data_IF_501473088500
#
_entry.id   IF_501473088500
#
_cell.length_a   1.000
_cell.length_b   1.000
_cell.length_c   1.000
_cell.angle_alpha   90.00
_cell.angle_beta   90.00
_cell.angle_gamma   90.00
#
_symmetry.space_group_name_H-M   'P 1'
#
loop_
_entity.id
_entity.type
_entity.pdbx_description
1 polymer ?
#
# COMPACT_ATOMS: atom_id res chain seq x y z
N UNK A 1 -36.84 7.13 -10.12
CA UNK A 1 -36.37 8.09 -9.74
C UNK A 1 -34.97 8.06 -9.82
N UNK A 2 -34.67 9.77 -10.52
CA UNK A 2 -33.33 10.06 -10.93
C UNK A 2 -32.62 9.83 -9.08
N UNK A 3 -31.58 9.43 -8.89
CA UNK A 3 -30.86 9.29 -7.59
C UNK A 3 -30.40 10.55 -7.67
N UNK A 4 -29.90 10.70 -6.03
CA UNK A 4 -29.71 12.60 -6.04
C UNK A 4 -27.75 12.51 -6.23
N UNK A 5 -27.61 11.43 -6.79
CA UNK A 5 -26.10 11.18 -7.38
C UNK A 5 -26.24 11.41 -8.56
N UNK A 6 -27.33 11.37 -9.87
CA UNK A 6 -27.47 11.32 -11.18
C UNK A 6 -27.46 12.72 -11.72
N UNK A 7 -28.36 13.52 -10.59
CA UNK A 7 -28.49 14.93 -10.95
C UNK A 7 -27.35 16.14 -10.33
N UNK A 8 -26.40 15.08 -9.59
CA UNK A 8 -24.99 15.92 -9.00
C UNK A 8 -24.07 15.99 -9.76
N UNK A 9 -23.81 14.88 -10.41
CA UNK A 9 -23.19 14.15 -11.55
C UNK A 9 -23.33 15.18 -12.56
N UNK A 10 -24.41 15.27 -13.07
CA UNK A 10 -25.13 16.57 -14.38
C UNK A 10 -24.65 17.91 -13.83
N UNK A 11 -24.75 18.42 -12.49
CA UNK A 11 -24.35 19.44 -11.86
C UNK A 11 -22.82 19.83 -12.02
N UNK A 12 -22.25 18.72 -12.00
CA UNK A 12 -20.79 18.45 -11.63
C UNK A 12 -19.91 18.64 -13.31
N UNK A 13 -21.20 17.58 -13.81
CA UNK A 13 -20.33 18.01 -15.25
C UNK A 13 -20.80 19.09 -16.10
N UNK A 14 -21.70 19.75 -15.27
CA UNK A 14 -21.82 21.11 -16.06
C UNK A 14 -21.49 22.41 -15.73
N UNK A 15 -20.57 21.76 -14.64
CA UNK A 15 -19.56 23.14 -13.90
C UNK A 15 -18.33 22.42 -14.34
N UNK A 16 -17.99 21.54 -14.55
CA UNK A 16 -17.07 20.55 -15.36
C UNK A 16 -16.74 21.49 -16.67
N UNK A 17 -16.45 23.02 -16.92
CA UNK A 17 -16.21 23.43 -18.22
C UNK A 17 -15.53 22.64 -19.21
N UNK A 18 -15.24 21.63 -19.32
CA UNK A 18 -13.88 20.95 -20.08
C UNK A 18 -12.65 21.98 -19.69
N UNK A 19 -12.26 22.99 -18.93
CA UNK A 19 -11.21 23.17 -18.33
C UNK A 19 -10.00 22.14 -18.29
N UNK A 20 -8.79 21.97 -19.21
CA UNK A 20 -7.75 21.80 -19.03
C UNK A 20 -7.18 22.16 -17.47
N UNK A 21 -7.12 21.20 -16.79
CA UNK A 21 -6.58 21.41 -15.53
C UNK A 21 -4.98 22.43 -15.33
N UNK A 22 -5.34 23.53 -14.55
CA UNK A 22 -4.24 24.51 -15.07
C UNK A 22 -3.04 24.50 -14.95
N UNK A 23 -1.87 24.64 -16.25
CA UNK A 23 -1.21 25.32 -15.83
C UNK A 23 -0.24 25.23 -14.44
N UNK A 24 0.43 24.75 -14.15
CA UNK A 24 1.29 25.68 -12.90
C UNK A 24 1.84 26.77 -13.55
N UNK A 25 1.56 27.77 -12.91
CA UNK A 25 2.27 29.64 -13.06
C UNK A 25 3.52 29.26 -13.40
N UNK A 26 3.74 29.07 -14.77
CA UNK A 26 5.29 29.07 -15.36
C UNK A 26 5.55 30.61 -15.22
N UNK A 27 6.18 31.34 -14.43
CA UNK A 27 6.62 32.21 -15.03
C UNK A 27 7.52 32.51 -16.16
N UNK A 28 7.13 33.39 -17.16
CA UNK A 28 7.46 34.02 -17.75
C UNK A 28 8.73 33.88 -18.61
N UNK A 29 9.64 34.00 -17.50
CA UNK A 29 11.28 33.96 -17.35
C UNK A 29 11.46 32.39 -17.41
N UNK A 30 10.76 31.11 -16.63
CA UNK A 30 11.42 29.60 -16.98
C UNK A 30 10.98 29.10 -17.97
N UNK A 31 9.92 29.45 -19.12
CA UNK A 31 9.54 28.70 -20.36
C UNK A 31 10.51 29.94 -21.08
N UNK A 32 10.77 30.87 -20.84
CA UNK A 32 11.77 31.45 -21.98
C UNK A 32 12.96 30.81 -21.90
N UNK A 33 13.49 30.20 -20.44
CA UNK A 33 14.98 29.98 -20.26
C UNK A 33 14.76 28.29 -20.70
N UNK A 34 13.24 27.63 -21.01
CA UNK A 34 12.98 26.18 -21.52
C UNK A 34 13.61 26.63 -23.05
N UNK A 35 12.83 27.15 -23.23
CA UNK A 35 12.77 27.64 -24.91
C UNK A 35 14.22 27.61 -25.52
N UNK A 36 15.18 28.80 -24.88
CA UNK A 36 16.75 28.81 -24.96
C UNK A 36 17.22 27.79 -25.39
N UNK A 37 17.01 26.36 -24.21
CA UNK A 37 17.54 25.23 -23.99
C UNK A 37 17.09 24.40 -25.28
N UNK A 38 16.10 24.66 -25.53
CA UNK A 38 15.34 23.90 -26.91
C UNK A 38 16.14 24.41 -27.92
N UNK A 39 16.04 25.50 -28.26
CA UNK A 39 16.50 26.02 -29.22
C UNK A 39 17.86 25.52 -29.70
N UNK A 40 18.97 25.86 -28.68
CA UNK A 40 20.23 25.23 -28.41
C UNK A 40 20.04 23.76 -28.82
N UNK A 41 19.49 23.31 -28.63
CA UNK A 41 19.40 21.97 -28.95
C UNK A 41 18.82 21.49 -30.45
N UNK A 42 18.12 22.23 -31.24
CA UNK A 42 17.90 22.61 -32.55
C UNK A 42 18.60 22.50 -33.42
N UNK A 43 19.81 23.51 -33.22
CA UNK A 43 21.03 23.73 -33.71
C UNK A 43 22.10 22.29 -33.51
N UNK A 44 21.67 21.58 -32.64
CA UNK A 44 22.78 20.41 -32.54
C UNK A 44 22.36 18.97 -32.81
N UNK A 45 21.03 18.69 -32.85
CA UNK A 45 20.71 17.12 -32.85
C UNK A 45 19.66 17.26 -34.11
N UNK A 46 19.76 16.02 -34.77
CA UNK A 46 19.01 15.72 -36.20
C UNK A 46 17.88 15.54 -35.53
N UNK A 47 16.91 15.46 -35.05
CA UNK A 47 15.57 15.02 -34.42
C UNK A 47 14.72 16.51 -34.42
N UNK A 48 13.57 16.29 -35.42
CA UNK A 48 12.89 17.48 -35.45
C UNK A 48 11.85 17.08 -34.16
N UNK A 49 12.44 18.36 -33.23
CA UNK A 49 12.05 18.70 -32.22
C UNK A 49 11.42 19.48 -32.15
N UNK A 50 10.92 20.49 -33.72
CA UNK A 50 9.91 21.44 -33.51
C UNK A 50 8.59 21.35 -32.43
N UNK A 51 8.55 20.16 -32.77
CA UNK A 51 6.67 20.09 -31.69
C UNK A 51 7.45 20.29 -30.46
N UNK A 52 8.25 20.52 -29.82
CA UNK A 52 8.36 20.56 -28.61
C UNK A 52 8.22 21.65 -27.84
N UNK A 53 8.83 22.58 -28.35
CA UNK A 53 8.15 23.68 -28.69
C UNK A 53 6.85 24.58 -28.81
N UNK A 54 5.79 24.27 -29.57
CA UNK A 54 4.60 24.66 -29.46
C UNK A 54 4.06 23.66 -28.53
N UNK A 55 4.27 22.50 -27.84
CA UNK A 55 4.21 21.89 -26.55
C UNK A 55 4.40 22.52 -25.34
N UNK A 56 5.34 23.09 -25.42
CA UNK A 56 6.09 23.91 -23.90
C UNK A 56 5.10 24.86 -23.31
N UNK A 57 3.80 24.27 -22.75
CA UNK A 57 3.41 25.33 -22.16
C UNK A 57 3.01 25.49 -20.75
N UNK A 58 3.75 24.82 -20.35
CA UNK A 58 3.46 24.42 -18.44
C UNK A 58 4.83 23.79 -18.01
N UNK A 59 4.88 23.63 -16.76
CA UNK A 59 6.09 22.55 -16.23
C UNK A 59 6.24 21.52 -16.44
N UNK A 60 5.01 20.57 -16.94
CA UNK A 60 4.99 19.16 -17.32
C UNK A 60 5.39 18.90 -18.44
N UNK A 61 4.94 19.62 -19.39
CA UNK A 61 5.55 19.59 -20.79
C UNK A 61 6.95 20.08 -20.77
N UNK A 62 7.74 21.42 -20.35
CA UNK A 62 8.80 21.62 -19.98
C UNK A 62 9.43 20.45 -19.84
N UNK A 63 9.45 19.98 -18.73
CA UNK A 63 9.99 18.65 -17.91
C UNK A 63 10.53 17.70 -19.07
N UNK A 64 8.85 17.18 -19.96
CA UNK A 64 9.44 16.52 -20.58
C UNK A 64 9.65 16.53 -21.99
N UNK A 65 9.96 17.78 -22.41
CA UNK A 65 10.91 18.39 -23.44
C UNK A 65 12.10 18.13 -22.86
N UNK A 66 12.69 18.64 -22.05
CA UNK A 66 13.75 18.66 -21.45
C UNK A 66 14.31 17.44 -21.00
N UNK A 67 13.47 16.43 -20.82
CA UNK A 67 13.77 15.13 -20.69
C UNK A 67 13.87 14.49 -22.36
N UNK A 68 13.46 14.39 -22.89
CA UNK A 68 13.69 14.27 -24.60
C UNK A 68 15.11 14.83 -25.24
N UNK A 69 15.25 16.15 -24.82
CA UNK A 69 16.50 16.73 -25.67
C UNK A 69 17.48 15.79 -24.63
N UNK A 70 17.62 16.01 -23.27
CA UNK A 70 18.88 15.12 -22.37
C UNK A 70 18.98 13.72 -23.06
N UNK A 71 17.95 12.73 -22.93
CA UNK A 71 17.83 11.24 -23.58
C UNK A 71 18.63 11.56 -25.31
N UNK A 72 18.35 12.34 -26.24
CA UNK A 72 19.07 12.74 -27.43
C UNK A 72 20.39 13.10 -27.19
N UNK A 73 20.73 14.29 -26.45
CA UNK A 73 22.51 14.37 -26.42
C UNK A 73 23.14 13.59 -25.62
N UNK A 74 22.54 12.74 -24.90
CA UNK A 74 23.08 11.37 -23.99
C UNK A 74 23.50 10.02 -24.99
N UNK A 75 22.19 9.99 -26.19
CA UNK A 75 22.44 8.94 -27.28
C UNK A 75 23.84 9.72 -28.54
N UNK A 76 23.69 10.85 -28.57
CA UNK A 76 24.81 11.80 -29.35
C UNK A 76 25.84 11.29 -29.04
N UNK A 77 26.11 11.73 -27.32
CA UNK A 77 27.62 11.48 -26.82
C UNK A 77 27.96 9.68 -26.46
N UNK A 78 27.10 9.17 -26.89
CA UNK A 78 27.74 7.53 -26.95
C UNK A 78 27.52 7.40 -28.49
N UNK A 79 27.99 8.32 -29.07
CA UNK A 79 28.63 7.82 -30.60
C UNK A 79 27.34 7.20 -31.38
N UNK A 80 26.33 7.38 -31.03
CA UNK A 80 25.03 6.80 -32.22
C UNK A 80 24.87 8.09 -33.57
N UNK A 81 25.51 7.86 -34.76
CA UNK A 81 25.36 9.00 -36.15
C UNK A 81 23.67 9.42 -36.52
N UNK A 82 23.02 8.72 -35.89
CA UNK A 82 21.73 9.05 -36.19
C UNK A 82 21.45 10.27 -35.54
N UNK A 83 21.46 11.05 -34.85
CA UNK A 83 21.24 11.74 -33.50
C UNK A 83 22.00 13.30 -33.92
N UNK A 84 23.12 13.45 -34.61
CA UNK A 84 23.84 14.93 -34.55
C UNK A 84 23.81 14.91 -36.08
N UNK A 85 23.38 16.28 -36.25
CA UNK A 85 23.45 16.40 -38.23
C UNK A 85 24.33 17.17 -38.74
N UNK A 86 25.67 17.52 -38.07
CA UNK A 86 26.96 17.69 -38.50
C UNK A 86 28.14 17.49 -37.80
N UNK A 87 29.27 17.50 -38.03
CA UNK A 87 30.37 17.00 -37.42
C UNK A 87 30.07 17.96 -35.75
N UNK A 88 29.44 17.71 -34.77
CA UNK A 88 29.24 18.34 -33.69
C UNK A 88 30.45 17.82 -32.86
N UNK A 89 31.16 18.86 -32.71
CA UNK A 89 32.44 18.40 -31.88
C UNK A 89 32.01 18.05 -30.17
N UNK A 90 32.80 17.37 -29.19
CA UNK A 90 32.15 16.37 -28.07
C UNK A 90 32.04 17.94 -26.81
N UNK A 91 32.88 18.89 -27.42
CA UNK A 91 32.56 19.99 -26.53
C UNK A 91 30.95 20.61 -26.68
N UNK A 92 30.42 20.95 -27.51
CA UNK A 92 29.14 21.28 -27.75
C UNK A 92 27.77 20.37 -27.31
N UNK A 93 28.44 18.76 -27.46
CA UNK A 93 27.05 18.37 -26.58
C UNK A 93 27.43 18.18 -25.78
N UNK A 94 28.56 18.91 -24.45
CA UNK A 94 28.68 18.66 -23.33
C UNK A 94 28.20 20.26 -22.38
N UNK A 95 28.50 20.74 -23.32
CA UNK A 95 27.57 22.28 -23.09
C UNK A 95 25.95 22.33 -22.95
N UNK A 96 25.80 21.47 -24.17
CA UNK A 96 24.24 21.52 -24.04
C UNK A 96 23.90 20.65 -23.48
N UNK A 97 24.41 19.27 -22.42
CA UNK A 97 23.68 18.65 -21.53
C UNK A 97 24.04 19.47 -20.58
N UNK A 98 24.96 20.43 -19.98
CA UNK A 98 25.51 21.28 -18.94
C UNK A 98 23.86 21.98 -18.77
N UNK A 99 23.87 22.87 -19.45
CA UNK A 99 22.64 24.05 -20.16
C UNK A 99 21.40 23.15 -19.57
N UNK A 100 21.04 22.15 -20.00
CA UNK A 100 19.83 20.51 -20.00
C UNK A 100 20.11 20.59 -18.83
N UNK A 101 20.60 20.15 -17.76
CA UNK A 101 20.89 20.18 -16.74
C UNK A 101 20.43 21.40 -15.29
N UNK A 102 21.26 22.30 -16.04
CA UNK A 102 20.87 23.42 -15.40
C UNK A 102 19.58 24.37 -15.43
N UNK A 103 18.99 23.58 -16.71
CA UNK A 103 17.04 23.95 -16.46
C UNK A 103 16.62 23.05 -15.65
N UNK A 104 16.80 22.31 -15.94
CA UNK A 104 16.39 20.56 -15.08
C UNK A 104 16.12 21.03 -13.35
N UNK A 105 17.15 21.30 -13.48
CA UNK A 105 17.77 21.98 -12.19
C UNK A 105 16.96 23.32 -11.60
N UNK A 106 16.46 24.24 -12.30
CA UNK A 106 15.99 25.48 -12.09
C UNK A 106 14.52 25.55 -12.16
N UNK A 107 13.95 24.46 -12.70
CA UNK A 107 12.36 23.90 -12.58
C UNK A 107 11.95 23.84 -11.41
N UNK A 108 11.43 24.45 -10.62
CA UNK A 108 10.89 24.14 -9.23
C UNK A 108 10.44 22.70 -9.43
N UNK A 109 11.21 21.50 -8.56
CA UNK A 109 10.66 20.58 -8.27
C UNK A 109 9.19 20.56 -7.72
N UNK A 110 8.23 21.21 -7.81
CA UNK A 110 6.57 21.30 -6.67
C UNK A 110 6.94 20.18 -5.90
N UNK A 111 7.41 19.02 -6.05
CA UNK A 111 7.35 17.44 -5.02
C UNK A 111 8.78 17.85 -4.18
N UNK A 112 9.81 18.47 -4.53
CA UNK A 112 10.97 18.49 -3.46
C UNK A 112 10.44 19.40 -2.10
N UNK A 113 9.87 20.21 -1.89
CA UNK A 113 9.44 20.45 -0.31
C UNK A 113 8.24 20.07 0.03
N UNK A 114 7.57 18.98 -1.13
CA UNK A 114 6.40 18.00 -0.36
C UNK A 114 7.31 16.51 -0.11
N UNK A 115 8.27 16.61 -0.38
CA UNK A 115 9.01 15.23 0.05
C UNK A 115 9.37 14.92 1.29
N UNK A 116 10.41 16.12 1.66
CA UNK A 116 10.57 16.35 3.24
C UNK A 116 9.38 16.47 4.08
N UNK A 117 8.51 17.17 4.06
CA UNK A 117 7.30 17.30 4.61
C UNK A 117 6.27 16.07 4.42
N UNK A 118 6.19 15.64 3.78
CA UNK A 118 5.34 14.13 3.11
C UNK A 118 5.66 13.35 4.20
N UNK A 119 6.97 12.62 4.91
CA UNK A 119 7.90 12.14 5.10
C UNK A 119 7.03 11.58 6.50
N UNK A 120 7.63 13.50 7.07
CA UNK A 120 7.55 13.28 8.31
C UNK A 120 5.83 13.31 8.67
N UNK A 121 4.88 13.97 7.61
CA UNK A 121 3.72 13.85 7.89
C UNK A 121 2.84 12.45 7.98
N UNK A 122 3.86 11.57 6.94
CA UNK A 122 3.28 10.23 7.31
C UNK A 122 3.64 9.24 8.22
N UNK A 123 5.00 9.43 9.07
CA UNK A 123 4.92 9.26 10.32
C UNK A 123 4.42 9.56 11.63
N UNK A 124 4.15 11.17 11.41
CA UNK A 124 3.21 11.35 12.82
C UNK A 124 1.79 11.26 12.70
N UNK A 125 1.15 10.55 11.40
CA UNK A 125 -0.19 10.25 10.84
C UNK A 125 0.08 9.02 11.36
N UNK A 126 0.96 7.67 10.76
CA UNK A 126 1.01 6.71 11.67
C UNK A 126 1.36 5.99 12.94
N UNK A 127 1.95 7.43 13.84
CA UNK A 127 2.29 7.88 15.21
C UNK A 127 1.00 7.50 15.66
N UNK A 128 -0.15 8.77 15.74
CA UNK A 128 -1.27 9.02 16.25
C UNK A 128 -2.39 7.63 15.66
N UNK A 129 -2.49 7.57 14.63
CA UNK A 129 -3.11 5.86 14.20
C UNK A 129 -2.52 5.15 15.00
N UNK A 130 -1.25 4.67 15.74
CA UNK A 130 -1.25 3.84 16.82
C UNK A 130 -1.46 3.95 18.05
N UNK A 131 -2.12 5.49 18.20
CA UNK A 131 -3.00 5.30 19.71
C UNK A 131 -4.25 4.49 19.56
N UNK A 132 -4.53 3.98 18.78
CA UNK A 132 -5.77 3.17 18.59
C UNK A 132 -5.50 1.77 19.11
N UNK A 133 -6.40 1.95 20.27
CA UNK A 133 -6.52 0.47 20.83
C UNK A 133 -7.31 -0.56 20.54
N UNK A 134 -8.27 -0.42 19.13
CA UNK A 134 -8.80 -1.44 19.06
C UNK A 134 -8.62 -1.67 16.77
N UNK A 135 -9.22 -2.74 16.08
CA UNK A 135 -9.14 -2.95 15.12
C UNK A 135 -9.94 -1.75 14.53
N UNK A 136 -11.25 -2.03 15.10
CA UNK A 136 -12.53 -1.05 14.86
C UNK A 136 -12.18 0.41 14.25
N UNK A 137 -11.38 1.16 16.19
CA UNK A 137 -11.11 2.41 15.93
C UNK A 137 -9.68 2.77 14.88
N UNK A 138 -9.14 2.15 14.55
CA UNK A 138 -8.22 1.81 13.19
C UNK A 138 -8.42 1.95 11.99
N UNK A 139 -9.78 1.40 11.59
CA UNK A 139 -10.62 1.45 10.32
C UNK A 139 -11.16 2.81 10.48
N UNK A 140 -12.21 2.97 11.51
CA UNK A 140 -12.25 4.83 11.56
C UNK A 140 -11.26 5.79 11.07
N UNK A 141 -10.29 5.63 11.67
CA UNK A 141 -9.25 6.58 11.20
C UNK A 141 -8.53 6.80 10.33
N UNK A 142 -8.20 5.79 9.68
CA UNK A 142 -7.26 5.72 8.60
C UNK A 142 -7.79 6.36 7.47
N UNK A 143 -9.02 6.71 6.72
CA UNK A 143 -9.46 7.53 6.00
C UNK A 143 -9.12 8.69 6.01
N UNK A 144 -9.61 9.55 7.14
CA UNK A 144 -9.59 10.92 7.45
C UNK A 144 -7.97 11.38 7.91
N UNK A 145 -7.16 9.99 8.29
CA UNK A 145 -5.61 10.20 8.32
C UNK A 145 -5.18 10.28 6.88
N UNK A 146 -5.67 8.95 5.96
CA UNK A 146 -4.94 9.54 4.83
C UNK A 146 -5.24 10.73 3.97
N UNK A 147 -6.59 11.32 4.12
CA UNK A 147 -6.65 12.62 3.33
C UNK A 147 -5.87 13.33 4.20
N UNK A 148 -5.77 13.29 5.45
CA UNK A 148 -4.63 14.27 5.69
C UNK A 148 -2.90 14.67 5.15
N UNK A 149 -2.67 13.41 4.44
CA UNK A 149 -1.42 13.12 3.53
C UNK A 149 -1.89 14.20 2.24
N UNK A 150 -2.56 14.74 2.27
CA UNK A 150 -2.75 15.37 0.78
C UNK A 150 -3.87 15.05 -0.19
N UNK A 151 -4.16 13.88 0.56
CA UNK A 151 -5.24 13.72 -0.83
C UNK A 151 -6.77 13.72 -0.56
N UNK A 152 -7.89 14.40 -1.26
CA UNK A 152 -9.04 15.16 -1.56
C UNK A 152 -9.92 13.68 -0.50
N UNK A 153 -10.03 12.37 -1.13
CA UNK A 153 -10.68 11.26 -0.92
C UNK A 153 -9.83 10.15 -0.92
N UNK A 154 -10.13 9.46 -0.17
CA UNK A 154 -9.56 7.91 0.08
C UNK A 154 -10.78 6.88 0.18
N UNK A 155 -10.26 5.60 -0.52
CA UNK A 155 -11.47 4.62 -0.07
C UNK A 155 -10.55 3.30 0.48
N UNK A 156 -10.65 2.79 1.14
CA UNK A 156 -10.62 1.32 2.21
C UNK A 156 -11.60 0.45 0.98
N UNK A 157 -10.73 -0.54 0.30
CA UNK A 157 -11.40 -2.27 0.09
C UNK A 157 -10.54 -3.21 0.90
N UNK A 158 -11.67 -4.01 0.96
CA UNK A 158 -11.42 -5.29 1.55
C UNK A 158 -10.89 -6.24 0.50
N UNK A 159 -10.09 -7.14 0.14
CA UNK A 159 -9.74 -8.32 -0.52
C UNK A 159 -9.55 -9.53 0.58
N UNK A 160 -10.68 -10.52 0.02
CA UNK A 160 -11.17 -11.83 0.55
C UNK A 160 -11.48 -12.75 -0.73
N UNK A 161 -10.73 -13.67 -0.97
CA UNK A 161 -11.54 -15.56 -1.79
C UNK A 161 -11.34 -15.04 -2.96
N UNK A 162 -10.46 -13.55 -4.05
CA UNK A 162 -10.69 -13.62 -5.27
C UNK A 162 -11.70 -11.96 -5.75
N UNK A 163 -12.02 -11.68 -4.60
CA UNK A 163 -13.25 -10.76 -4.62
C UNK A 163 -12.83 -9.66 -3.93
N UNK A 164 -13.12 -8.50 -3.85
CA UNK A 164 -12.90 -7.10 -3.48
C UNK A 164 -14.12 -6.25 -3.58
N UNK A 165 -14.33 -5.27 -1.98
CA UNK A 165 -15.13 -4.55 -1.83
C UNK A 165 -14.62 -3.80 -1.40
N UNK A 166 -15.59 -2.14 -1.09
CA UNK A 166 -15.70 -1.46 -0.87
C UNK A 166 -15.70 -1.04 0.38
N UNK A 167 -14.97 -0.91 1.32
CA UNK A 167 -15.59 -1.33 2.99
C UNK A 167 -16.03 0.42 3.42
N UNK A 168 -14.91 1.21 3.12
CA UNK A 168 -15.17 2.43 3.40
C UNK A 168 -14.54 4.07 2.59
N UNK A 169 -15.11 4.93 2.52
CA UNK A 169 -14.80 5.94 1.99
C UNK A 169 -14.94 7.40 2.93
N UNK A 170 -13.81 8.08 2.42
CA UNK A 170 -13.95 9.53 3.11
C UNK A 170 -13.59 10.57 2.42
N UNK A 171 -14.64 11.51 2.08
CA UNK A 171 -14.95 12.24 1.94
C UNK A 171 -14.66 13.52 2.82
N UNK A 172 -13.93 14.55 3.14
CA UNK A 172 -14.59 15.32 3.64
C UNK A 172 -15.25 16.33 4.05
N UNK A 173 -15.53 16.87 3.09
CA UNK A 173 -16.39 17.69 2.74
C UNK A 173 -17.71 17.35 2.33
N UNK A 174 -17.81 15.51 2.13
CA UNK A 174 -19.60 15.18 1.98
C UNK A 174 -19.20 13.73 2.10
N UNK A 175 -19.94 13.92 3.04
CA UNK A 175 -19.92 12.23 3.72
C UNK A 175 -21.26 11.61 2.85
N UNK A 176 -22.50 12.17 2.30
CA UNK A 176 -23.46 11.42 1.94
C UNK A 176 -22.54 10.57 0.34
N UNK A 177 -22.51 11.30 -0.46
CA UNK A 177 -21.05 10.67 -1.88
C UNK A 177 -20.27 9.88 -1.13
N UNK A 178 -19.35 9.78 -0.11
CA UNK A 178 -18.99 9.19 0.07
C UNK A 178 -19.89 7.74 0.90
N UNK A 179 -21.07 7.48 0.98
CA UNK A 179 -21.75 6.63 1.30
C UNK A 179 -22.35 6.12 0.57
N UNK A 180 -22.80 7.11 -0.78
CA UNK A 180 -23.07 6.43 -2.00
C UNK A 180 -21.86 5.72 -2.88
N UNK A 181 -21.04 6.01 -2.74
CA UNK A 181 -20.16 5.51 -3.38
C UNK A 181 -19.87 3.79 -2.95
N UNK A 182 -19.78 4.10 -1.31
CA UNK A 182 -19.97 2.56 -0.64
C UNK A 182 -20.35 2.02 -0.98
N UNK A 183 -21.44 2.11 -0.93
CA UNK A 183 -23.10 1.34 -1.57
C UNK A 183 -22.78 0.90 -3.08
N UNK A 184 -22.35 1.63 -3.74
CA UNK A 184 -21.94 0.97 -5.28
C UNK A 184 -20.87 0.03 -5.16
N UNK A 185 -19.79 0.26 -4.30
CA UNK A 185 -18.43 -0.28 -4.86
C UNK A 185 -19.09 -1.89 -3.82
N UNK A 186 -19.98 -1.97 -2.81
CA UNK A 186 -20.20 -3.29 -1.66
C UNK A 186 -20.99 -3.93 -3.01
N UNK A 187 -21.58 -3.69 -3.79
CA UNK A 187 -23.39 -4.47 -4.02
C UNK A 187 -22.96 -4.82 -5.51
N UNK A 188 -22.73 -5.98 -5.95
CA UNK A 188 -22.37 -7.11 -5.57
C UNK A 188 -20.56 -7.08 -4.95
N UNK A 189 -19.97 -7.70 -4.38
CA UNK A 189 -19.06 -7.79 -4.00
C UNK A 189 -18.04 -7.97 -5.36
N UNK A 190 -16.70 -7.62 -5.98
CA UNK A 190 -16.57 -7.81 -7.70
C UNK A 190 -15.46 -8.67 -7.58
N UNK A 191 -15.68 -9.27 -8.28
CA UNK A 191 -15.02 -10.07 -8.76
C UNK A 191 -13.19 -9.63 -8.96
N UNK A 192 -11.93 -10.19 -8.20
CA UNK A 192 -10.86 -9.54 -9.10
C UNK A 192 -10.02 -10.17 -10.62
N UNK A 193 -10.97 -9.70 -11.58
CA UNK A 193 -11.04 -10.01 -12.93
C UNK A 193 -9.37 -9.74 -13.47
N UNK A 194 -9.03 -10.63 -14.36
CA UNK A 194 -7.78 -10.06 -15.19
C UNK A 194 -8.49 -9.21 -15.98
N UNK A 195 -7.25 -8.14 -16.30
CA UNK A 195 -7.60 -6.99 -16.74
C UNK A 195 -8.16 -5.92 -15.95
N UNK A 196 -7.99 -5.83 -14.78
CA UNK A 196 -8.81 -4.70 -13.61
C UNK A 196 -7.17 -4.52 -13.32
N UNK A 197 -7.20 -3.05 -13.00
CA UNK A 197 -5.77 -2.70 -11.80
C UNK A 197 -5.58 -3.50 -10.37
N UNK A 198 -7.02 -3.32 -9.68
CA UNK A 198 -6.73 -3.75 -8.47
C UNK A 198 -6.64 -5.32 -8.35
N UNK A 199 -6.06 -5.99 -9.68
CA UNK A 199 -6.58 -7.04 -9.97
C UNK A 199 -4.47 -7.47 -10.03
N UNK A 200 -4.02 -6.66 -10.90
CA UNK A 200 -2.48 -6.28 -11.25
C UNK A 200 -1.73 -6.12 -9.28
N UNK A 201 -2.49 -4.91 -9.35
CA UNK A 201 -2.08 -4.87 -7.49
C UNK A 201 -2.38 -6.04 -6.82
N UNK A 202 -3.10 -6.68 -6.76
CA UNK A 202 -3.03 -7.86 -5.83
C UNK A 202 -1.96 -9.06 -5.80
N UNK A 203 -2.42 -9.07 -7.54
CA UNK A 203 -1.53 -10.04 -8.20
C UNK A 203 -0.09 -10.03 -8.48
N UNK A 204 0.49 -8.70 -8.22
CA UNK A 204 1.88 -8.19 -8.51
C UNK A 204 2.23 -7.80 -7.17
N UNK A 205 1.74 -7.49 -5.98
CA UNK A 205 1.74 -6.71 -4.88
C UNK A 205 2.10 -5.67 -5.14
N UNK A 206 2.27 -4.70 -6.17
CA UNK A 206 2.43 -3.28 -6.43
C UNK A 206 1.69 -2.13 -6.05
N UNK A 207 2.35 -0.85 -5.83
CA UNK A 207 1.48 0.31 -5.80
C UNK A 207 1.08 1.01 -7.32
N UNK A 208 0.14 0.87 -7.70
CA UNK A 208 0.32 1.79 -9.23
C UNK A 208 -0.82 3.30 -8.98
N UNK A 209 -0.25 3.58 -9.69
CA UNK A 209 -0.99 4.94 -10.38
C UNK A 209 -1.98 4.51 -11.72
N UNK A 210 -3.27 5.32 -11.39
CA UNK A 210 -4.61 4.88 -12.45
C UNK A 210 -4.78 6.50 -13.15
N UNK A 211 -4.57 6.26 -14.40
CA UNK A 211 -4.72 7.35 -15.24
C UNK A 211 -6.11 7.39 -16.27
N UNK A 212 -6.87 8.56 -16.27
CA UNK A 212 -7.78 8.17 -17.69
C UNK A 212 -9.03 7.93 -16.73
N UNK A 213 -9.19 7.44 -15.61
CA UNK A 213 -10.25 6.81 -15.04
C UNK A 213 -11.64 7.24 -16.04
N UNK A 214 -12.45 7.72 -16.14
CA UNK A 214 -13.82 7.87 -17.22
C UNK A 214 -13.64 7.25 -18.08
N UNK A 215 -12.29 7.24 -19.09
CA UNK A 215 -12.49 6.30 -20.24
C UNK A 215 -11.61 4.65 -20.10
N UNK A 216 -11.10 4.56 -19.61
CA UNK A 216 -10.36 3.14 -19.28
C UNK A 216 -11.60 2.23 -18.83
N UNK A 217 -11.28 0.75 -19.67
CA UNK A 217 -11.93 -0.34 -19.52
C UNK A 217 -11.22 -1.35 -18.47
N UNK A 218 -10.33 -0.93 -17.87
CA UNK A 218 -9.23 -1.28 -16.71
C UNK A 218 -9.95 -1.20 -15.46
N UNK A 219 -10.54 0.00 -15.17
CA UNK A 219 -11.74 -0.16 -13.89
C UNK A 219 -12.88 -0.70 -14.04
N UNK A 220 -13.10 -0.79 -12.09
CA UNK A 220 -14.83 -0.78 -12.27
C UNK A 220 -15.52 0.37 -12.69
N UNK A 221 -16.28 0.05 -13.53
CA UNK A 221 -17.28 1.13 -14.42
C UNK A 221 -17.91 1.84 -13.20
N UNK A 222 -18.87 1.34 -12.48
CA UNK A 222 -20.21 1.38 -11.54
C UNK A 222 -19.35 2.57 -10.70
N UNK A 223 -17.96 2.30 -9.98
CA UNK A 223 -17.34 3.29 -8.73
C UNK A 223 -16.41 4.21 -10.08
N UNK A 224 -16.08 3.97 -11.04
CA UNK A 224 -15.59 4.97 -11.87
C UNK A 224 -16.57 6.30 -11.90
N UNK A 225 -17.86 5.94 -12.39
CA UNK A 225 -19.10 6.76 -13.10
C UNK A 225 -19.59 7.07 -11.42
N UNK A 226 -19.56 7.05 -10.11
CA UNK A 226 -19.94 7.09 -9.40
C UNK A 226 -19.09 8.11 -8.48
N UNK A 227 -17.82 8.01 -8.52
CA UNK A 227 -16.67 8.42 -8.10
C UNK A 227 -15.92 9.86 -8.84
N UNK A 228 -16.58 9.71 -10.21
CA UNK A 228 -15.94 10.93 -10.86
C UNK A 228 -14.58 10.85 -11.20
N UNK A 229 -13.58 9.75 -10.56
CA UNK A 229 -12.09 10.17 -9.92
C UNK A 229 -11.82 10.29 -11.87
N UNK A 230 -10.44 11.06 -12.12
CA UNK A 230 -10.12 11.09 -13.20
C UNK A 230 -8.54 10.52 -13.76
N UNK A 231 -7.66 10.35 -11.90
CA UNK A 231 -6.97 9.53 -11.91
C UNK A 231 -6.79 9.28 -10.38
N UNK A 232 -6.15 8.02 -9.74
CA UNK A 232 -6.50 8.05 -8.18
C UNK A 232 -4.80 6.78 -8.27
N UNK A 233 -4.28 7.12 -6.70
CA UNK A 233 -3.96 5.71 -6.58
C UNK A 233 -4.29 4.83 -6.00
N UNK A 234 -3.41 3.60 -6.17
CA UNK A 234 -3.93 2.29 -5.14
C UNK A 234 -2.67 1.76 -4.62
N UNK A 235 -2.82 1.35 -3.41
CA UNK A 235 -1.69 0.74 -2.75
C UNK A 235 -2.42 -0.74 -1.96
N UNK A 236 -1.62 -1.76 -2.28
CA UNK A 236 -2.15 -2.95 -1.30
C UNK A 236 -1.75 -2.55 0.27
N UNK A 237 -2.38 -3.10 0.96
CA UNK A 237 -1.95 -3.43 2.21
C UNK A 237 -2.08 -4.84 2.55
N UNK A 238 -0.82 -4.80 3.34
CA UNK A 238 -0.26 -6.30 3.28
C UNK A 238 1.05 -6.49 4.43
N UNK A 239 0.20 -6.63 5.60
CA UNK A 239 0.90 -7.13 7.07
C UNK A 239 2.01 -8.33 6.64
N UNK A 240 1.62 -9.12 6.24
CA UNK A 240 2.47 -10.15 6.21
C UNK A 240 2.67 -11.03 4.50
N UNK A 241 3.05 -9.79 3.50
CA UNK A 241 3.08 -9.94 2.27
C UNK A 241 1.53 -10.65 1.65
N UNK A 242 0.78 -10.95 1.97
CA UNK A 242 -0.35 -11.07 1.73
C UNK A 242 -1.22 -10.02 1.60
N UNK A 243 -1.70 -9.41 0.12
CA UNK A 243 -2.94 -8.17 -0.24
C UNK A 243 -4.22 -9.03 1.25
N UNK A 244 -4.60 -7.93 2.30
CA UNK A 244 -5.73 -8.15 2.62
C UNK A 244 -6.62 -7.02 2.57
N UNK A 245 -6.28 -5.97 1.76
CA UNK A 245 -7.48 -4.64 1.31
C UNK A 245 -6.11 -3.79 0.07
N UNK A 246 -7.11 -2.86 -0.41
CA UNK A 246 -6.52 -1.66 -0.55
C UNK A 246 -6.91 -0.54 -0.19
N UNK A 247 -5.73 0.47 -0.09
CA UNK A 247 -6.16 1.71 0.24
C UNK A 247 -6.40 2.92 -1.33
N UNK A 248 -6.92 3.28 -1.78
CA UNK A 248 -6.68 4.47 -2.60
C UNK A 248 -7.27 5.94 -1.85
N UNK A 249 -6.64 6.68 -2.98
CA UNK A 249 -6.46 8.09 -2.90
C UNK A 249 -6.48 8.85 -4.27
N UNK A 250 -7.39 10.00 -4.18
CA UNK A 250 -6.82 11.21 -5.28
C UNK A 250 -7.12 12.10 -5.13
N UNK A 251 -7.20 13.23 -5.68
CA UNK A 251 -7.01 14.68 -5.80
C UNK A 251 -8.07 15.42 -6.41
N UNK A 252 -9.12 15.33 -6.41
CA UNK A 252 -10.23 15.86 -7.62
C UNK A 252 -10.61 17.07 -6.95
N UNK A 253 -10.82 17.68 -6.05
CA UNK A 253 -10.86 18.90 -5.44
C UNK A 253 -9.84 19.80 -5.81
N UNK A 254 -8.72 19.21 -5.70
CA UNK A 254 -7.00 19.84 -5.58
C UNK A 254 -7.18 20.11 -7.20
N UNK A 255 -7.57 20.15 -8.40
CA UNK A 255 -7.44 20.31 -9.46
C UNK A 255 -6.04 20.15 -10.26
N UNK A 256 -5.50 18.57 -10.22
CA UNK A 256 -4.72 17.95 -10.12
C UNK A 256 -4.73 16.22 -10.54
N UNK A 257 -4.05 15.58 -11.43
CA UNK A 257 -3.57 14.30 -11.23
C UNK A 257 -2.61 13.85 -10.47
N UNK A 258 -3.08 12.57 -9.83
CA UNK A 258 -1.76 12.25 -8.81
C UNK A 258 -0.79 11.68 -9.97
N UNK A 259 0.64 11.22 -8.98
CA UNK A 259 2.06 11.40 -9.52
C UNK A 259 2.59 9.96 -8.41
N UNK A 260 3.72 10.30 -8.47
CA UNK A 260 4.58 8.74 -8.46
C UNK A 260 4.56 9.01 -6.80
N UNK A 261 4.81 10.85 -6.39
CA UNK A 261 4.91 11.01 -5.21
C UNK A 261 3.65 10.77 -4.18
N UNK A 262 2.45 10.91 -5.28
CA UNK A 262 1.75 10.47 -3.65
C UNK A 262 1.64 8.93 -4.09
N UNK A 263 1.90 8.23 -4.90
CA UNK A 263 1.62 7.06 -4.82
C UNK A 263 2.49 6.11 -3.58
N UNK A 264 3.72 6.81 -3.84
CA UNK A 264 4.88 6.36 -2.60
C UNK A 264 4.74 6.81 -0.98
N UNK A 265 3.88 8.07 -1.09
CA UNK A 265 3.03 8.95 0.04
C UNK A 265 2.23 7.53 0.90
N UNK A 266 1.29 7.19 -0.25
CA UNK A 266 0.59 6.89 0.06
C UNK A 266 0.79 4.82 0.68
N UNK A 267 1.45 4.37 -0.43
CA UNK A 267 2.24 3.05 0.17
C UNK A 267 3.12 2.64 1.11
N UNK A 268 4.05 4.10 1.67
CA UNK A 268 4.23 4.26 2.87
C UNK A 268 3.13 4.04 4.53
N UNK A 269 2.38 4.67 3.76
CA UNK A 269 1.41 5.23 4.60
C UNK A 269 0.56 3.13 5.31
N UNK A 270 0.22 2.90 3.98
CA UNK A 270 -0.80 1.61 3.83
C UNK A 270 0.43 0.78 4.63
N UNK A 271 1.52 0.60 4.24
CA UNK A 271 2.49 -1.01 4.44
C UNK A 271 2.42 -0.29 6.30
N UNK A 272 2.38 1.16 7.12
CA UNK A 272 2.36 1.39 8.40
C UNK A 272 1.39 0.87 9.16
N UNK A 273 0.13 1.03 8.21
CA UNK A 273 -1.23 1.07 8.42
C UNK A 273 -1.42 -0.76 8.83
N UNK A 274 -0.62 -1.43 7.52
CA UNK A 274 -0.78 -2.92 8.16
C UNK A 274 -0.39 -3.70 9.19
N UNK A 275 0.51 -2.72 9.62
CA UNK A 275 1.46 -3.09 10.75
C UNK A 275 0.48 -2.78 11.95
N UNK A 276 -0.03 -1.47 11.93
CA UNK A 276 -0.60 -1.06 13.25
C UNK A 276 -1.69 -2.53 13.86
N UNK A 277 -2.61 -2.86 12.10
CA UNK A 277 -3.58 -3.54 12.35
C UNK A 277 -3.35 -5.08 12.83
N UNK A 278 -1.69 -5.44 12.33
CA UNK A 278 -1.53 -7.11 12.80
C UNK A 278 -0.88 -6.37 14.26
N UNK A 279 -0.71 -5.31 14.76
CA UNK A 279 -0.18 -5.02 16.25
C UNK A 279 -1.75 -5.21 17.07
N UNK A 280 -2.65 -4.29 16.52
CA UNK A 280 -3.55 -5.00 17.40
C UNK A 280 -4.38 -5.79 17.27
N UNK A 281 -4.49 -6.92 15.95
CA UNK A 281 -5.01 -8.52 15.91
C UNK A 281 -4.52 -8.68 17.37
N UNK A 282 -2.82 -8.97 17.79
CA UNK A 282 -1.74 -9.37 18.10
C UNK A 282 -2.18 -9.01 19.42
N UNK A 283 -2.56 -8.18 19.91
CA UNK A 283 -2.41 -7.64 21.59
C UNK A 283 -3.83 -7.79 22.05
N UNK A 284 -5.16 -7.93 20.91
CA UNK A 284 -6.40 -8.45 21.09
C UNK A 284 -6.56 -10.01 21.46
N UNK A 285 -5.18 -11.03 20.79
CA UNK A 285 -5.48 -12.81 20.86
C UNK A 285 -4.33 -12.87 21.97
N UNK A 286 -3.89 -11.88 22.41
CA UNK A 286 -2.85 -11.77 23.83
C UNK A 286 -3.69 -11.91 25.18
N UNK A 287 -4.87 -10.75 24.84
CA UNK A 287 -5.69 -10.43 25.46
C UNK A 287 -6.78 -11.28 26.04
N UNK A 288 -7.28 -12.20 25.09
CA UNK A 288 -8.22 -13.16 24.94
C UNK A 288 -7.38 -14.57 25.80
N UNK A 289 -6.42 -15.14 24.94
CA UNK A 289 -5.56 -16.22 25.78
C UNK A 289 -5.57 -16.05 27.04
N UNK A 290 -4.85 -14.83 27.92
CA UNK A 290 -4.71 -14.30 28.68
C UNK A 290 -6.14 -14.43 30.22
N UNK A 291 -7.14 -14.26 29.91
CA UNK A 291 -8.58 -14.04 30.11
C UNK A 291 -8.63 -15.90 29.97
N UNK A 292 -8.55 -16.40 29.37
CA UNK A 292 -8.92 -17.98 29.26
C UNK A 292 -8.26 -18.85 30.28
N UNK A 293 -6.41 -18.38 30.20
CA UNK A 293 -5.74 -18.92 31.33
C UNK A 293 -6.14 -18.65 32.82
N UNK A 294 -6.41 -17.39 32.79
CA UNK A 294 -6.96 -17.29 33.94
C UNK A 294 -7.94 -17.79 34.64
N UNK A 295 -9.12 -18.28 33.36
CA UNK A 295 -10.19 -19.23 34.08
C UNK A 295 -10.13 -20.50 34.18
N UNK A 296 -9.22 -21.25 33.18
CA UNK A 296 -8.43 -22.02 33.48
C UNK A 296 -7.83 -22.35 34.60
N UNK A 297 -7.02 -21.69 35.06
CA UNK A 297 -6.14 -21.63 36.56
C UNK A 297 -7.45 -21.05 37.58
N UNK A 298 -8.45 -20.07 37.67
CA UNK A 298 -9.21 -20.64 39.13
C UNK A 298 -10.10 -21.53 38.59
N UNK A 299 -10.69 -22.62 37.48
CA UNK A 299 -11.03 -23.55 38.00
C UNK A 299 -10.48 -24.62 38.35
N UNK A 300 -9.13 -24.66 37.67
CA UNK A 300 -8.36 -25.84 38.64
C UNK A 300 -8.30 -25.35 40.27
N UNK A 301 -7.98 -24.13 40.47
CA UNK A 301 -8.23 -24.34 41.91
C UNK A 301 -9.73 -24.48 42.83
N UNK A 302 -10.23 -24.11 42.28
CA UNK A 302 -11.77 -24.65 42.50
C UNK A 302 -12.05 -26.45 42.87
N UNK A 303 -11.31 -27.20 41.86
CA UNK A 303 -11.49 -28.48 41.48
C UNK A 303 -10.59 -29.73 42.27
N UNK A 304 -9.35 -28.95 43.46
CA UNK A 304 -8.60 -29.10 43.85
C UNK A 304 -8.50 -29.13 45.35
N UNK A 305 -10.13 -28.35 45.78
CA UNK A 305 -10.47 -27.93 47.44
C UNK A 305 -10.83 -28.93 48.34
N UNK A 306 -10.51 -30.27 48.39
CA UNK A 306 -10.58 -30.73 49.45
C UNK A 306 -8.79 -31.49 50.05
N UNK A 307 -8.55 -30.99 50.70
CA UNK A 307 -7.05 -31.43 51.64
C UNK A 307 -6.46 -30.73 50.87
N UNK A 308 -5.44 -29.37 51.35
CA UNK A 308 -4.16 -29.16 51.99
C UNK A 308 -4.38 -27.93 52.28
N UNK A 309 -4.03 -27.73 54.24
CA UNK A 309 -4.28 -26.50 54.85
C UNK A 309 -3.18 -24.72 54.25
N UNK A 310 -4.33 -24.14 54.66
CA UNK A 310 -3.54 -23.01 55.06
C UNK A 310 -2.02 -22.89 55.04
N UNK A 311 -1.37 -22.63 54.00
CA UNK A 311 -0.27 -21.55 54.59
C UNK A 311 -0.28 -20.17 52.96
N UNK A 312 0.43 -19.21 53.90
CA UNK A 312 0.58 -17.88 53.34
C UNK A 312 1.32 -17.94 52.21
N UNK A 313 0.82 -17.18 51.12
CA UNK A 313 1.88 -16.05 50.62
C UNK A 313 1.20 -14.92 49.01
N UNK A 314 0.15 -14.26 49.99
CA UNK A 314 0.27 -12.73 49.56
C UNK A 314 0.97 -11.89 50.11
N UNK A 315 1.90 -11.39 49.31
CA UNK A 315 2.00 -9.39 50.45
C UNK A 315 0.84 -8.86 49.52
N UNK A 316 0.37 -8.54 50.47
CA UNK A 316 -0.65 -7.25 50.53
C UNK A 316 0.47 -6.37 51.54
N UNK A 317 0.85 -5.10 50.84
CA UNK A 317 0.86 -3.77 51.38
C UNK A 317 1.27 -2.74 50.78
N UNK A 318 0.22 -1.89 49.96
CA UNK A 318 0.49 -0.53 49.82
C UNK A 318 1.50 0.48 50.43
N UNK A 319 2.76 1.42 50.16
CA UNK A 319 3.02 1.72 50.68
C UNK A 319 3.55 3.12 49.48
N UNK A 320 2.99 4.30 49.72
CA UNK A 320 3.36 5.54 49.04
C UNK A 320 4.80 5.98 49.86
N UNK A 321 5.80 6.21 48.83
CA UNK A 321 6.81 6.78 49.25
C UNK A 321 7.23 7.90 47.82
N UNK A 322 6.42 8.88 48.01
CA UNK A 322 7.35 9.79 46.66
C UNK A 322 8.91 10.09 46.41
N UNK A 323 9.19 9.37 45.46
CA UNK A 323 10.30 9.96 44.82
C UNK A 323 10.39 9.99 43.60
N UNK A 324 10.72 11.07 42.45
CA UNK A 324 10.83 11.62 41.07
C UNK A 324 11.72 10.81 40.43
N UNK A 325 11.75 9.98 39.28
CA UNK A 325 12.21 9.41 38.43
C UNK A 325 13.68 10.11 37.81
N UNK A 326 14.89 10.24 38.21
CA UNK A 326 15.81 10.59 37.25
C UNK A 326 16.38 9.36 36.31
N UNK A 327 16.34 9.59 35.23
CA UNK A 327 17.11 9.06 34.15
C UNK A 327 17.89 8.56 34.12
N UNK A 328 18.36 7.41 34.19
CA UNK A 328 19.67 6.93 33.56
C UNK A 328 19.61 6.00 32.82
N UNK A 329 20.45 5.41 31.85
CA UNK A 329 20.32 5.07 29.86
C UNK A 329 20.06 3.43 30.15
N UNK A 330 19.13 2.89 30.23
CA UNK A 330 19.38 1.26 29.66
C UNK A 330 20.53 0.61 28.25
N UNK A 331 21.59 0.44 29.16
CA UNK A 331 22.29 -0.26 27.70
C UNK A 331 21.83 -1.08 27.30
N UNK A 332 21.64 -1.24 25.98
CA UNK A 332 20.84 -2.29 24.97
C UNK A 332 22.19 -3.89 25.39
N UNK A 333 21.68 -4.92 25.36
CA UNK A 333 22.55 -6.19 25.30
C UNK A 333 21.72 -6.77 24.55
N UNK A 334 22.68 -7.87 23.97
CA UNK A 334 22.04 -8.63 22.59
C UNK A 334 21.06 -10.11 22.75
N UNK A 335 19.79 -10.02 22.83
CA UNK A 335 19.28 -11.47 23.55
C UNK A 335 18.54 -12.00 22.15
N UNK A 336 17.98 -10.88 20.84
CA UNK A 336 17.56 -10.82 19.60
C UNK A 336 17.66 -12.40 18.98
N UNK A 337 18.84 -13.53 19.07
CA UNK A 337 19.08 -13.76 17.72
C UNK A 337 18.93 -15.21 18.12
N UNK A 338 18.16 -16.11 19.56
CA UNK A 338 17.73 -17.31 20.01
C UNK A 338 16.50 -17.45 20.13
N UNK A 339 15.78 -16.59 20.16
CA UNK A 339 13.96 -16.34 20.14
C UNK A 339 13.91 -16.79 18.45
N UNK A 340 14.29 -15.87 17.52
CA UNK A 340 14.15 -15.41 16.20
C UNK A 340 13.89 -17.22 15.43
N UNK A 341 15.30 -17.32 16.17
CA UNK A 341 15.08 -19.01 15.70
C UNK A 341 14.31 -20.36 16.03
N UNK A 342 14.27 -19.90 17.26
CA UNK A 342 12.68 -20.80 17.77
C UNK A 342 11.40 -20.78 17.07
N UNK A 343 11.31 -19.46 17.17
CA UNK A 343 9.63 -18.85 16.19
C UNK A 343 9.78 -19.47 14.84
N UNK A 344 10.91 -18.83 14.27
CA UNK A 344 11.34 -19.69 13.00
C UNK A 344 10.79 -21.27 12.79
N UNK A 345 11.22 -21.88 13.84
CA UNK A 345 11.08 -23.55 14.09
C UNK A 345 9.99 -23.74 13.58
N UNK A 346 8.90 -23.36 14.55
CA UNK A 346 7.37 -23.75 14.65
C UNK A 346 6.58 -22.62 13.19
N UNK A 347 7.14 -22.01 12.53
CA UNK A 347 6.60 -21.21 11.32
C UNK A 347 6.59 -21.95 9.98
N UNK A 348 5.48 -22.69 9.79
CA UNK A 348 5.43 -23.24 8.33
C UNK A 348 5.89 -22.07 7.57
N UNK A 349 6.85 -22.52 6.24
CA UNK A 349 7.33 -21.54 5.22
C UNK A 349 5.25 -21.58 4.17
N UNK A 350 5.81 -20.37 3.37
CA UNK A 350 4.85 -20.43 2.10
C UNK A 350 4.85 -21.60 1.43
N UNK A 351 5.74 -22.46 1.10
CA UNK A 351 5.48 -23.65 0.01
C UNK A 351 5.10 -24.90 1.31
N UNK A 352 5.36 -24.91 2.44
CA UNK A 352 4.92 -25.45 3.18
C UNK A 352 3.52 -25.40 3.66
N UNK A 353 2.95 -23.90 4.20
CA UNK A 353 1.48 -23.86 3.73
C UNK A 353 0.52 -24.01 2.37
N UNK A 354 1.40 -23.88 1.14
CA UNK A 354 0.37 -24.22 0.06
C UNK A 354 0.49 -26.17 0.12
N UNK A 355 1.44 -26.97 0.38
CA UNK A 355 1.39 -28.51 0.19
C UNK A 355 0.32 -28.65 1.31
N UNK A 356 0.35 -28.26 2.36
CA UNK A 356 -0.55 -28.41 3.65
C UNK A 356 -2.29 -28.41 3.33
N UNK A 357 -2.67 -26.88 2.89
CA UNK A 357 -3.92 -27.13 1.80
C UNK A 357 -3.78 -28.37 1.07
N UNK A 358 -3.40 -28.27 0.28
CA UNK A 358 -3.83 -29.74 -0.82
C UNK A 358 -3.50 -30.85 -0.24
N UNK A 359 -2.48 -31.12 0.37
CA UNK A 359 -3.33 -31.89 1.59
C UNK A 359 -4.30 -32.31 2.48
N UNK A 360 -4.95 -31.08 2.88
CA UNK A 360 -6.39 -31.07 3.72
C UNK A 360 -7.05 -31.29 2.57
N UNK A 361 -6.78 -30.31 1.34
CA UNK A 361 -7.97 -30.96 0.12
C UNK A 361 -8.61 -32.42 -0.45
N UNK A 362 -7.61 -33.23 0.44
CA UNK A 362 -7.27 -34.32 0.15
C UNK A 362 -6.05 -34.97 -1.41
N UNK A 363 -5.45 -34.21 -1.76
CA UNK A 363 -4.67 -34.40 -3.02
C UNK A 363 -3.47 -35.08 -2.77
N UNK A 364 -3.34 -36.25 -3.45
CA UNK A 364 -1.49 -36.72 -3.32
C UNK A 364 -0.74 -36.24 -3.33
N UNK A 365 0.49 -36.88 -3.54
CA UNK A 365 1.90 -36.24 -3.84
C UNK A 365 1.81 -36.25 -5.10
N UNK A 366 1.39 -37.35 -5.82
CA UNK A 366 1.35 -36.62 -7.46
C UNK A 366 0.83 -35.50 -7.79
N UNK A 367 -0.71 -35.29 -7.32
CA UNK A 367 -1.44 -34.81 -8.01
C UNK A 367 -0.78 -32.81 -7.25
N UNK A 368 -0.01 -32.66 -6.28
CA UNK A 368 -0.08 -31.74 -5.73
C UNK A 368 1.22 -31.21 -6.26
N UNK A 369 2.38 -32.26 -6.81
CA UNK A 369 3.55 -31.86 -7.69
C UNK A 369 2.89 -31.34 -8.82
N UNK A 370 2.22 -32.21 -9.66
CA UNK A 370 1.50 -31.23 -10.69
C UNK A 370 1.09 -29.91 -10.72
N UNK A 371 0.17 -29.72 -9.63
CA UNK A 371 -0.33 -28.32 -9.31
C UNK A 371 0.60 -27.49 -9.03
N UNK A 372 1.90 -27.68 -8.41
CA UNK A 372 2.51 -27.26 -8.02
C UNK A 372 3.85 -26.74 -8.85
N UNK A 373 3.77 -27.46 -10.28
CA UNK A 373 5.00 -27.53 -10.65
C UNK A 373 6.48 -27.95 -10.38
N UNK A 374 6.53 -28.94 -9.44
CA UNK A 374 7.56 -29.69 -8.55
C UNK A 374 7.55 -31.08 -8.75
N UNK A 375 8.85 -31.65 -8.54
CA UNK A 375 8.65 -33.33 -8.55
C UNK A 375 8.00 -33.85 -7.34
N UNK A 376 7.66 -34.86 -7.59
CA UNK A 376 7.16 -36.01 -5.92
C UNK A 376 8.06 -36.02 -5.07
N UNK A 377 9.28 -36.12 -5.13
CA UNK A 377 10.26 -36.18 -4.21
C UNK A 377 10.36 -34.96 -3.30
N UNK A 378 10.36 -33.99 -4.01
CA UNK A 378 10.46 -32.42 -3.63
C UNK A 378 8.86 -32.47 -2.76
N UNK A 379 7.85 -32.78 -3.09
CA UNK A 379 6.51 -32.61 -2.14
C UNK A 379 6.70 -33.23 -0.93
N UNK A 380 7.10 -34.86 -1.45
CA UNK A 380 7.34 -35.61 -0.37
C UNK A 380 8.52 -35.29 1.11
N UNK A 381 9.76 -34.49 0.60
CA UNK A 381 10.54 -33.57 1.90
C UNK A 381 9.38 -32.24 2.27
N UNK A 382 8.62 -31.43 1.40
CA UNK A 382 7.73 -30.73 1.95
C UNK A 382 7.03 -31.10 3.37
N UNK A 383 6.22 -32.27 2.69
CA UNK A 383 5.32 -33.40 3.48
C UNK A 383 6.33 -33.08 4.84
N UNK A 384 6.94 -33.98 5.14
CA UNK A 384 8.15 -34.40 5.96
C UNK A 384 8.53 -33.20 6.90
N UNK A 385 8.83 -32.01 6.43
CA UNK A 385 8.89 -30.16 6.80
C UNK A 385 7.54 -30.00 7.91
N UNK A 386 6.29 -30.56 6.83
CA UNK A 386 5.00 -29.90 7.55
C UNK A 386 4.95 -30.73 8.85
N UNK A 387 5.00 -32.21 8.75
CA UNK A 387 4.77 -32.62 9.79
C UNK A 387 5.45 -32.59 10.71
N UNK A 388 7.09 -32.21 10.78
CA UNK A 388 7.65 -31.94 11.66
C UNK A 388 7.27 -30.55 12.60
N UNK A 389 7.28 -29.73 11.75
CA UNK A 389 7.09 -28.36 12.21
C UNK A 389 5.63 -28.06 13.16
N UNK A 390 4.82 -29.17 12.17
CA UNK A 390 3.26 -29.71 13.53
C UNK A 390 3.31 -30.47 14.37
N UNK A 391 4.30 -31.33 14.64
CA UNK A 391 4.40 -31.88 15.72
C UNK A 391 3.65 -33.25 15.20
N UNK A 392 3.10 -33.53 13.79
CA UNK A 392 2.33 -34.31 13.39
C UNK A 392 2.81 -35.68 13.18
N UNK A 393 2.56 -36.58 13.62
CA UNK A 393 3.07 -37.89 13.32
C UNK A 393 2.61 -38.98 11.87
N UNK A 394 1.46 -38.09 11.58
CA UNK A 394 0.94 -38.01 10.35
C UNK A 394 0.28 -37.08 9.26
N UNK A 395 0.27 -37.47 8.03
CA UNK A 395 -1.15 -36.17 7.16
C UNK A 395 -2.70 -36.34 7.85
N UNK A 396 -2.96 -37.30 8.59
CA UNK A 396 -4.35 -36.87 8.75
C UNK A 396 -4.50 -36.04 10.13
N UNK A 397 -3.53 -36.31 11.03
CA UNK A 397 -3.31 -35.45 12.09
C UNK A 397 -2.80 -34.27 11.88
N UNK A 398 -1.66 -33.50 11.03
CA UNK A 398 -1.74 -32.60 10.13
C UNK A 398 -2.87 -31.85 9.87
N UNK A 399 -3.48 -32.60 9.25
CA UNK A 399 -4.89 -32.06 8.60
C UNK A 399 -5.96 -31.64 9.74
N UNK A 400 -6.00 -32.49 10.80
CA UNK A 400 -6.86 -32.09 11.91
C UNK A 400 -6.32 -30.86 12.71
N UNK A 401 -4.87 -31.17 13.19
CA UNK A 401 -4.38 -29.66 13.66
C UNK A 401 -4.37 -27.97 12.71
N UNK A 402 -4.67 -28.39 11.05
CA UNK A 402 -4.44 -27.16 10.04
C UNK A 402 -5.93 -27.01 10.60
N UNK A 403 -7.08 -27.82 10.85
CA UNK A 403 -8.15 -27.59 10.45
C UNK A 403 -9.07 -27.11 12.22
N UNK A 404 -8.16 -27.41 13.14
CA UNK A 404 -8.27 -27.27 14.54
C UNK A 404 -8.01 -25.52 14.69
N UNK A 405 -6.96 -25.00 14.19
CA UNK A 405 -5.97 -23.93 14.05
C UNK A 405 -7.08 -23.03 12.79
N UNK A 406 -7.40 -23.35 12.26
CA UNK A 406 -8.35 -22.73 11.18
C UNK A 406 -9.93 -22.46 11.25
N UNK A 407 -10.41 -23.46 12.38
CA UNK A 407 -11.76 -22.95 12.92
C UNK A 407 -11.17 -22.08 14.45
N UNK A 408 -9.89 -21.87 15.11
CA UNK A 408 -9.92 -21.07 16.16
C UNK A 408 -9.41 -19.89 15.09
N UNK A 409 -9.63 -19.78 14.01
CA UNK A 409 -9.34 -18.23 13.45
C UNK A 409 -10.89 -17.79 12.52
N UNK A 410 -11.94 -18.59 13.12
CA UNK A 410 -13.41 -18.10 13.01
C UNK A 410 -14.13 -18.12 13.77
N UNK A 411 -14.62 -17.22 14.69
CA UNK A 411 -15.78 -16.66 15.27
C UNK A 411 -16.31 -16.61 13.77
N UNK A 412 -17.68 -17.04 13.58
CA UNK A 412 -18.76 -16.75 12.95
C UNK A 412 -19.39 -15.13 13.65
N UNK A 413 -19.39 -14.50 12.72
CA UNK A 413 -20.12 -13.24 12.61
C UNK A 413 -20.20 -12.05 14.01
N UNK A 414 -18.73 -11.07 13.76
CA UNK A 414 -18.39 -10.09 14.41
C UNK A 414 -17.15 -9.66 13.89
N UNK A 415 -16.46 -8.68 13.49
CA UNK A 415 -15.32 -8.26 13.47
C UNK A 415 -13.90 -9.03 13.83
#
# INVERSE_FOLDING_TARGET
>A
METFAGRRIEAWRAQDFGDHWERLDTSPRYLREVREVLSAAQGILTSDIEYLFDTCIDFVTAKAALSTVSQLTYQALRGNQSSAETLVETGDLLDLFDRVRAAEGRLPDPHLGRRETAFETAQRALVRLGDAKSVRALIDRVLPTACELGFDRAILSKVHGGFWATQAMCIPEDSQWASEIVRVGQQPAQPLALGLYEYEIVRRQIPMIVSEVQTSEHVHRRIAEASLARSYVAVPIMPHGQVIGLLHGDCYFQRRHVDEFDRDVLAIFAMGFGYLLLRNRLCDQIQTLKVDLSRIGSNAWSDSGEALGSDSLLPSSAEKTSREPTARPFRHQDGRSEYSAEVSRYMLTRRELEVLKLIAAGETNAQIANRLIISEGTVKSHVKRVLRKLGAANRTEAVSIFLKRSADVLPTNSW
#
